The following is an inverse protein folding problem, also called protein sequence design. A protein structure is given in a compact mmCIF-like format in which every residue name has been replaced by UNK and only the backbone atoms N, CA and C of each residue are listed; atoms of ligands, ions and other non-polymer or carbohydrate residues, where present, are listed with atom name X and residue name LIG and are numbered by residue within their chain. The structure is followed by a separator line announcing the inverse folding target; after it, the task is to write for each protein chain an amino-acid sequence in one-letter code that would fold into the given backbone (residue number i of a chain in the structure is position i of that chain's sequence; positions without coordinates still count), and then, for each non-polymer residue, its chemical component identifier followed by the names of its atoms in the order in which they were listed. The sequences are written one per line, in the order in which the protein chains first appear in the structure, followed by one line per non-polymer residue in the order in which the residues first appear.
data_IF_288202264829
#
_entry.id   IF_288202264829
#
_cell.length_a   1.000
_cell.length_b   1.000
_cell.length_c   1.000
_cell.angle_alpha   90.00
_cell.angle_beta   90.00
_cell.angle_gamma   90.00
#
_symmetry.space_group_name_H-M   'P 1'
#
loop_
_entity.id
_entity.type
_entity.pdbx_description
1 polymer ?
#
# COMPACT_ATOMS: atom_id res chain seq x y z
N UNK A 1 -37.39 -22.73 -24.85
CA UNK A 1 -36.74 -21.13 -24.68
C UNK A 1 -35.56 -21.38 -24.01
N UNK A 2 -34.33 -20.95 -24.71
CA UNK A 2 -32.85 -21.47 -24.34
C UNK A 2 -32.44 -19.73 -24.08
N UNK A 3 -32.41 -19.43 -22.28
CA UNK A 3 -32.05 -18.08 -21.71
C UNK A 3 -30.50 -18.29 -22.56
N UNK A 4 -30.39 -16.92 -23.20
CA UNK A 4 -29.29 -16.62 -23.49
C UNK A 4 -28.48 -15.85 -22.84
N UNK A 5 -27.39 -16.18 -21.97
CA UNK A 5 -26.72 -15.42 -21.06
C UNK A 5 -25.42 -14.55 -21.79
N UNK A 6 -25.44 -13.53 -21.95
CA UNK A 6 -24.66 -12.75 -22.82
C UNK A 6 -23.14 -12.58 -21.50
N UNK A 7 -22.04 -12.85 -22.16
CA UNK A 7 -20.55 -12.94 -21.23
C UNK A 7 -20.47 -11.42 -21.89
N UNK A 8 -19.86 -10.63 -20.70
CA UNK A 8 -19.49 -9.13 -21.29
C UNK A 8 -17.81 -9.20 -20.93
N UNK A 9 -17.02 -10.11 -21.29
CA UNK A 9 -15.56 -9.88 -21.00
C UNK A 9 -15.55 -8.93 -20.95
N UNK A 10 -15.39 -8.07 -20.30
CA UNK A 10 -14.37 -6.41 -19.72
C UNK A 10 -13.22 -6.61 -19.65
N UNK A 11 -12.31 -6.60 -20.69
CA UNK A 11 -10.51 -6.46 -20.73
C UNK A 11 -9.78 -5.62 -20.16
N UNK A 12 -10.64 -4.38 -20.84
CA UNK A 12 -9.21 -3.04 -20.52
C UNK A 12 -10.32 -2.02 -20.13
N UNK A 13 -10.14 -0.98 -19.41
CA UNK A 13 -10.75 0.40 -19.91
C UNK A 13 -9.57 1.77 -19.89
N UNK A 14 -10.63 2.87 -20.66
CA UNK A 14 -9.72 3.49 -21.48
C UNK A 14 -10.88 4.93 -21.05
N UNK A 15 -9.70 5.76 -20.50
CA UNK A 15 -10.53 7.32 -20.11
C UNK A 15 -10.33 7.97 -21.59
N UNK A 16 -11.73 8.34 -21.63
CA UNK A 16 -11.96 9.19 -22.52
C UNK A 16 -12.18 10.43 -22.31
N UNK A 17 -12.45 12.06 -22.95
CA UNK A 17 -12.78 13.20 -22.38
C UNK A 17 -14.77 13.25 -22.05
N UNK A 18 -15.33 12.39 -22.28
CA UNK A 18 -16.25 12.25 -22.49
C UNK A 18 -17.05 10.75 -21.40
N UNK A 19 -15.89 10.06 -20.68
CA UNK A 19 -16.32 9.03 -19.99
C UNK A 19 -15.31 7.74 -19.70
N UNK A 20 -15.99 6.61 -19.49
CA UNK A 20 -15.18 5.90 -19.24
C UNK A 20 -15.20 4.76 -20.59
N UNK A 21 -14.09 4.24 -21.24
CA UNK A 21 -14.65 3.09 -22.80
C UNK A 21 -14.30 1.97 -21.88
N UNK A 22 -15.64 1.17 -21.63
CA UNK A 22 -14.93 -0.28 -21.63
C UNK A 22 -15.38 -1.73 -22.82
N UNK A 23 -14.32 -2.25 -22.85
CA UNK A 23 -14.02 -2.96 -24.03
C UNK A 23 -14.28 -4.33 -23.43
N UNK A 24 -15.25 -5.41 -24.43
CA UNK A 24 -15.61 -6.41 -24.14
C UNK A 24 -15.26 -7.26 -25.19
N UNK A 25 -14.73 -8.35 -24.97
CA UNK A 25 -14.69 -9.60 -26.11
C UNK A 25 -15.98 -10.66 -25.79
N UNK A 26 -16.59 -10.37 -27.04
CA UNK A 26 -17.80 -11.59 -27.14
C UNK A 26 -17.69 -12.78 -27.55
N UNK A 27 -17.50 -13.57 -27.13
CA UNK A 27 -17.14 -15.18 -27.79
C UNK A 27 -17.52 -15.70 -28.80
N UNK A 28 -18.22 -14.63 -29.46
CA UNK A 28 -18.92 -15.06 -31.09
C UNK A 28 -18.09 -14.15 -31.96
N UNK A 29 -17.22 -14.18 -32.92
CA UNK A 29 -16.95 -13.55 -34.04
C UNK A 29 -16.06 -11.99 -33.80
N UNK A 30 -14.92 -12.03 -35.12
CA UNK A 30 -13.75 -11.26 -34.64
C UNK A 30 -14.38 -9.69 -35.00
N UNK A 31 -15.38 -9.22 -33.89
CA UNK A 31 -15.44 -7.25 -33.81
C UNK A 31 -15.92 -7.41 -32.20
N UNK A 32 -15.17 -6.44 -31.64
CA UNK A 32 -14.55 -5.80 -30.50
C UNK A 32 -15.99 -4.79 -30.02
N UNK A 33 -16.72 -5.60 -29.22
CA UNK A 33 -17.86 -4.84 -28.43
C UNK A 33 -17.36 -3.52 -27.64
N UNK A 34 -17.88 -2.66 -27.75
CA UNK A 34 -17.48 -1.79 -26.76
C UNK A 34 -18.62 -1.49 -25.62
N UNK A 35 -18.68 -1.55 -24.49
CA UNK A 35 -19.40 -0.91 -23.70
C UNK A 35 -19.26 0.60 -23.71
N UNK A 36 -19.58 1.70 -23.93
CA UNK A 36 -19.09 2.82 -23.43
C UNK A 36 -20.34 3.26 -22.32
N UNK A 37 -19.44 3.55 -21.23
CA UNK A 37 -20.07 4.17 -19.81
C UNK A 37 -19.81 6.26 -19.94
N UNK A 38 -20.75 6.53 -19.86
CA UNK A 38 -20.48 8.12 -19.90
C UNK A 38 -20.66 7.74 -18.46
N UNK A 39 -19.81 8.81 -18.07
CA UNK A 39 -19.28 9.06 -16.73
C UNK A 39 -19.34 10.39 -16.61
N UNK A 40 -19.64 11.36 -15.79
CA UNK A 40 -19.67 12.91 -15.51
C UNK A 40 -18.07 13.18 -15.29
N UNK A 41 -17.55 12.87 -14.58
CA UNK A 41 -16.10 12.97 -14.47
C UNK A 41 -15.72 11.36 -13.56
N UNK A 42 -14.66 10.74 -14.36
CA UNK A 42 -14.09 9.92 -13.98
C UNK A 42 -13.39 9.79 -12.38
N UNK A 43 -13.08 9.53 -11.79
CA UNK A 43 -12.09 9.37 -10.63
C UNK A 43 -11.11 8.07 -10.32
N UNK A 44 -11.56 6.76 -10.46
CA UNK A 44 -11.08 5.49 -10.22
C UNK A 44 -11.72 4.49 -10.73
N UNK A 45 -10.66 3.26 -10.88
CA UNK A 45 -11.45 1.87 -11.39
C UNK A 45 -10.47 1.30 -10.74
N UNK A 46 -11.06 -0.29 -10.54
CA UNK A 46 -10.46 -1.10 -9.66
C UNK A 46 -10.86 -2.56 -10.39
N UNK A 47 -10.07 -3.30 -11.02
CA UNK A 47 -10.58 -4.12 -11.98
C UNK A 47 -10.46 -5.74 -11.04
N UNK A 48 -11.54 -6.20 -10.98
CA UNK A 48 -11.40 -7.83 -10.91
C UNK A 48 -11.56 -8.37 -11.11
N UNK A 49 -11.26 -9.58 -11.28
CA UNK A 49 -11.37 -11.18 -12.12
C UNK A 49 -12.71 -11.07 -12.81
N UNK A 50 -14.08 -10.64 -12.56
CA UNK A 50 -15.25 -10.90 -13.11
C UNK A 50 -16.06 -9.65 -12.68
N UNK A 51 -15.53 -8.27 -12.58
CA UNK A 51 -16.00 -7.87 -12.46
C UNK A 51 -15.13 -5.99 -12.60
N UNK A 52 -15.76 -4.98 -13.30
CA UNK A 52 -14.83 -3.65 -13.52
C UNK A 52 -15.66 -2.70 -12.10
N UNK A 53 -15.03 -2.36 -11.17
CA UNK A 53 -15.44 -1.14 -10.45
C UNK A 53 -14.71 0.54 -10.94
N UNK A 54 -16.23 1.15 -10.65
CA UNK A 54 -15.29 2.70 -10.56
C UNK A 54 -16.07 3.27 -9.87
N UNK A 55 -15.45 4.58 -9.24
CA UNK A 55 -15.69 5.42 -8.74
C UNK A 55 -16.04 7.13 -9.52
N UNK A 56 -16.76 7.35 -9.92
CA UNK A 56 -17.28 9.24 -10.18
C UNK A 56 -16.53 10.10 -8.71
N UNK A 57 -16.10 11.50 -9.71
CA UNK A 57 -15.70 12.54 -8.59
C UNK A 57 -16.59 13.08 -7.82
N UNK A 58 -16.17 13.27 -7.23
CA UNK A 58 -17.24 14.00 -5.60
C UNK A 58 -18.56 12.76 -5.33
N UNK A 59 -18.40 11.50 -5.67
CA UNK A 59 -19.44 10.56 -5.38
C UNK A 59 -18.28 9.41 -5.02
N UNK A 60 -19.49 8.83 -3.46
CA UNK A 60 -18.96 7.78 -2.81
C UNK A 60 -19.25 6.84 -3.06
N UNK A 61 -20.35 6.81 -4.15
CA UNK A 61 -21.55 5.39 -4.25
C UNK A 61 -19.84 4.85 -5.55
N UNK A 62 -20.38 3.15 -5.14
CA UNK A 62 -19.43 2.38 -6.16
C UNK A 62 -20.53 1.73 -7.25
N UNK A 63 -19.62 2.26 -8.78
CA UNK A 63 -20.09 1.30 -9.83
C UNK A 63 -19.89 0.40 -9.89
N UNK A 64 -20.34 -0.61 -10.22
CA UNK A 64 -20.23 -2.40 -10.71
C UNK A 64 -20.75 -2.57 -12.06
N UNK A 65 -19.97 -2.96 -12.61
CA UNK A 65 -19.91 -3.58 -14.23
C UNK A 65 -19.38 -5.11 -14.11
N UNK A 66 -20.35 -6.49 -13.75
CA UNK A 66 -20.15 -7.46 -13.75
C UNK A 66 -19.89 -8.13 -14.69
N UNK A 67 -18.74 -9.24 -15.27
CA UNK A 67 -18.92 -9.89 -16.64
C UNK A 67 -20.40 -10.31 -16.94
N UNK A 68 -20.86 -10.93 -16.13
CA UNK A 68 -22.38 -11.62 -15.83
C UNK A 68 -23.40 -10.63 -15.31
N UNK A 69 -24.52 -10.36 -16.16
CA UNK A 69 -25.27 -9.23 -15.54
C UNK A 69 -25.41 -8.08 -16.27
N UNK A 70 -26.25 -7.38 -15.51
CA UNK A 70 -26.10 -5.73 -15.83
C UNK A 70 -25.68 -4.74 -14.44
N UNK A 71 -24.68 -3.82 -15.31
CA UNK A 71 -24.12 -3.02 -14.16
C UNK A 71 -24.94 -2.53 -13.37
N UNK A 72 -24.84 -1.97 -11.93
CA UNK A 72 -25.15 -1.85 -10.85
C UNK A 72 -24.63 -1.02 -10.10
N UNK A 73 -24.98 0.09 -9.10
CA UNK A 73 -24.81 0.79 -8.91
C UNK A 73 -24.88 0.87 -6.78
N UNK A 74 -23.73 0.45 -6.31
CA UNK A 74 -23.49 0.07 -4.17
C UNK A 74 -23.94 1.77 -4.06
N UNK A 75 -24.67 1.67 -3.51
CA UNK A 75 -25.19 2.99 -2.21
C UNK A 75 -24.37 3.14 -1.16
N UNK A 76 -23.25 3.85 -1.02
CA UNK A 76 -23.07 4.24 0.19
C UNK A 76 -21.81 5.51 -0.29
N UNK A 77 -20.79 5.26 1.36
CA UNK A 77 -19.83 6.01 1.31
C UNK A 77 -18.32 4.70 0.90
N UNK A 78 -17.82 4.14 -0.20
CA UNK A 78 -16.87 3.61 -0.61
C UNK A 78 -15.41 4.12 -1.20
N UNK A 79 -14.50 3.53 -1.08
CA UNK A 79 -13.46 4.02 -1.66
C UNK A 79 -12.62 2.67 -2.14
N UNK A 80 -12.61 2.86 -3.80
CA UNK A 80 -11.20 1.90 -4.39
C UNK A 80 -10.03 2.15 -3.90
N UNK A 81 -9.58 3.20 -3.07
CA UNK A 81 -8.09 3.06 -2.75
C UNK A 81 -7.83 2.17 -1.63
N UNK A 82 -7.15 1.47 -2.23
CA UNK A 82 -6.58 0.08 -1.06
C UNK A 82 -8.01 -1.13 -1.25
N UNK A 83 -8.73 -1.13 -2.15
CA UNK A 83 -9.11 -2.33 -3.00
C UNK A 83 -8.32 -3.25 -2.95
N UNK A 84 -8.73 -4.63 -3.23
CA UNK A 84 -7.59 -5.78 -3.37
C UNK A 84 -8.75 -6.72 -3.99
N UNK A 85 -8.35 -7.78 -4.95
CA UNK A 85 -9.19 -8.97 -5.03
C UNK A 85 -8.79 -10.33 -4.52
N UNK A 86 -10.57 -10.89 -4.24
CA UNK A 86 -10.16 -12.49 -3.56
C UNK A 86 -10.65 -13.30 -4.28
N UNK A 87 -10.68 -14.51 -3.79
CA UNK A 87 -11.43 -15.87 -4.37
C UNK A 87 -13.13 -15.30 -4.46
N UNK A 88 -13.36 -14.63 -3.52
CA UNK A 88 -14.75 -14.64 -3.44
C UNK A 88 -15.58 -13.47 -3.89
N UNK A 89 -14.62 -11.97 -4.27
CA UNK A 89 -14.85 -11.19 -4.56
C UNK A 89 -14.33 -9.98 -4.47
N UNK A 90 -14.18 -8.72 -5.26
CA UNK A 90 -13.08 -7.48 -4.48
C UNK A 90 -13.95 -7.09 -2.82
N UNK A 91 -12.40 -6.77 -2.40
CA UNK A 91 -12.77 -6.31 -1.25
C UNK A 91 -12.70 -4.54 -1.22
N UNK A 92 -13.17 -3.60 -0.70
CA UNK A 92 -13.24 -2.52 -1.21
C UNK A 92 -13.62 -1.42 0.77
N UNK A 93 -13.17 -0.47 0.74
CA UNK A 93 -13.26 0.29 1.88
C UNK A 93 -14.61 1.20 2.34
N UNK A 94 -15.38 1.15 3.32
CA UNK A 94 -16.25 1.91 3.70
C UNK A 94 -15.67 3.08 4.36
N UNK A 95 -15.72 4.04 4.18
CA UNK A 95 -15.17 5.03 4.68
C UNK A 95 -15.26 5.97 5.41
N UNK A 96 -16.08 6.53 5.94
CA UNK A 96 -16.99 6.55 7.26
C UNK A 96 -16.62 5.63 8.41
N UNK A 97 -16.67 4.27 8.43
CA UNK A 97 -16.03 2.88 9.14
C UNK A 97 -14.80 2.48 8.81
N UNK A 98 -14.07 3.25 8.47
CA UNK A 98 -12.87 2.75 7.60
C UNK A 98 -12.38 1.26 8.30
N UNK A 99 -13.10 0.83 7.31
CA UNK A 99 -13.41 -1.06 7.69
C UNK A 99 -13.31 -1.59 6.09
N UNK A 100 -12.83 -2.51 5.77
CA UNK A 100 -13.02 -4.16 4.43
C UNK A 100 -14.67 -4.39 4.23
N UNK A 101 -14.86 -4.14 3.42
CA UNK A 101 -16.02 -5.19 3.17
C UNK A 101 -15.56 -5.34 1.68
N UNK A 102 -16.18 -7.16 1.72
CA UNK A 102 -16.47 -7.74 0.53
C UNK A 102 -17.19 -7.86 0.13
N UNK A 103 -17.25 -7.34 -1.78
CA UNK A 103 -18.52 -7.06 -2.13
C UNK A 103 -19.05 -8.35 -3.17
N UNK A 104 -20.01 -8.99 -2.87
CA UNK A 104 -20.79 -10.18 -3.61
C UNK A 104 -20.88 -9.44 -4.87
N UNK A 105 -20.26 -9.97 -6.38
CA UNK A 105 -20.54 -9.35 -7.34
C UNK A 105 -22.21 -9.68 -8.03
N UNK A 106 -22.49 -11.02 -7.68
CA UNK A 106 -23.37 -11.64 -7.93
C UNK A 106 -25.30 -10.69 -7.46
N UNK A 107 -24.93 -10.89 -5.83
CA UNK A 107 -26.11 -10.03 -5.43
C UNK A 107 -26.25 -8.24 -4.91
N UNK A 108 -24.82 -7.70 -5.03
CA UNK A 108 -24.40 -6.20 -4.56
C UNK A 108 -24.55 -6.48 -2.81
N UNK A 109 -24.48 -7.48 -2.97
CA UNK A 109 -24.18 -7.99 -0.79
C UNK A 109 -23.33 -7.33 -0.51
N UNK A 110 -22.84 -6.65 0.64
CA UNK A 110 -21.88 -6.64 1.27
C UNK A 110 -21.24 -7.49 2.59
N UNK A 111 -20.32 -7.81 2.65
CA UNK A 111 -19.41 -8.58 3.87
C UNK A 111 -18.73 -7.97 4.70
N UNK A 112 -18.77 -7.42 5.45
CA UNK A 112 -17.93 -7.19 6.85
C UNK A 112 -16.48 -8.13 6.98
N UNK A 113 -15.34 -7.40 6.09
CA UNK A 113 -14.07 -8.60 6.94
C UNK A 113 -13.96 -8.47 8.53
N UNK A 114 -14.60 -7.46 9.19
CA UNK A 114 -14.09 -7.28 10.54
C UNK A 114 -13.06 -6.07 10.66
N UNK A 115 -12.25 -5.80 9.69
CA UNK A 115 -10.67 -5.52 9.40
C UNK A 115 -10.67 -3.76 9.05
N UNK A 116 -10.24 -3.19 9.78
CA UNK A 116 -9.91 -1.82 10.05
C UNK A 116 -9.01 -1.27 8.49
N UNK A 117 -8.91 -0.23 8.04
CA UNK A 117 -8.45 -0.02 6.45
C UNK A 117 -6.82 0.85 7.45
N UNK A 118 -7.05 1.88 8.19
CA UNK A 118 -6.16 2.67 8.56
C UNK A 118 -4.56 1.55 9.24
N UNK A 119 -5.34 0.99 10.18
CA UNK A 119 -4.40 -0.34 11.07
C UNK A 119 -3.90 -1.47 10.51
N UNK A 120 -4.57 -1.70 9.02
CA UNK A 120 -4.17 -2.95 8.14
C UNK A 120 -3.38 -3.18 7.02
N UNK A 121 -2.30 -4.07 7.28
CA UNK A 121 -1.44 -4.62 5.99
C UNK A 121 -2.01 -5.46 5.46
N UNK A 122 -1.92 -5.58 4.10
CA UNK A 122 -2.60 -6.49 2.69
C UNK A 122 -1.86 -7.13 2.26
N UNK A 123 -1.44 -8.05 2.03
CA UNK A 123 -0.75 -8.79 0.93
C UNK A 123 -1.58 -10.33 0.69
N UNK A 124 -2.32 -10.30 -0.16
CA UNK A 124 -2.98 -11.21 -1.03
C UNK A 124 -2.30 -12.64 -0.79
N UNK A 125 -3.41 -13.61 -0.37
CA UNK A 125 -4.16 -13.68 0.38
C UNK A 125 -4.78 -13.25 1.64
N UNK A 126 -3.49 -12.24 2.81
CA UNK A 126 -3.75 -12.53 4.21
C UNK A 126 -3.86 -10.78 4.24
N UNK A 127 -4.69 -10.86 5.16
CA UNK A 127 -5.11 -9.44 5.68
C UNK A 127 -4.44 -9.46 7.06
N UNK A 128 -3.93 -8.25 7.79
CA UNK A 128 -3.26 -8.36 9.06
C UNK A 128 -3.73 -6.78 9.39
N UNK A 129 -4.30 -7.32 10.72
CA UNK A 129 -4.65 -6.10 11.51
C UNK A 129 -3.22 -5.93 12.61
N UNK A 130 -2.90 -4.93 13.01
CA UNK A 130 -2.13 -4.52 14.44
C UNK A 130 -2.85 -3.96 15.42
N UNK A 131 -2.64 -4.54 16.50
CA UNK A 131 -3.58 -4.28 17.51
C UNK A 131 -2.10 -3.62 18.73
N UNK A 132 -2.26 -2.85 19.37
CA UNK A 132 -1.45 -2.95 20.59
C UNK A 132 -0.33 -4.30 20.83
N UNK A 133 -0.82 -5.34 21.27
CA UNK A 133 0.08 -6.40 21.64
C UNK A 133 -0.36 -7.94 20.58
N UNK A 134 -1.37 -7.50 19.76
CA UNK A 134 -1.62 -8.59 18.78
C UNK A 134 -1.46 -8.37 17.96
N UNK A 135 -1.18 -9.28 16.83
CA UNK A 135 -1.86 -8.92 15.43
C UNK A 135 -2.74 -10.07 14.59
N UNK A 136 -3.52 -9.55 14.59
CA UNK A 136 -4.87 -10.32 13.94
C UNK A 136 -4.46 -11.33 12.78
N UNK A 137 -4.79 -11.82 11.52
CA UNK A 137 -4.42 -12.33 10.43
C UNK A 137 -5.87 -12.81 10.31
N UNK A 138 -6.26 -12.40 9.27
CA UNK A 138 -7.30 -13.49 8.25
C UNK A 138 -6.72 -13.86 7.06
N UNK A 139 -7.10 -15.41 6.64
CA UNK A 139 -6.83 -15.81 5.28
C UNK A 139 -8.30 -15.78 4.74
N UNK A 140 -8.36 -14.78 3.55
CA UNK A 140 -9.52 -14.62 3.47
C UNK A 140 -10.11 -15.70 2.21
N UNK A 141 -9.21 -16.69 1.60
CA UNK A 141 -9.35 -18.01 0.53
C UNK A 141 -10.08 -18.93 1.18
N UNK A 142 -9.40 -19.42 2.90
CA UNK A 142 -9.72 -20.64 3.31
C UNK A 142 -10.81 -20.04 4.97
N UNK A 143 -10.98 -18.75 4.80
CA UNK A 143 -11.63 -18.12 6.01
C UNK A 143 -11.51 -18.69 7.11
N UNK A 144 -9.92 -18.80 7.60
CA UNK A 144 -9.23 -18.60 8.30
C UNK A 144 -8.87 -17.44 9.50
N UNK A 145 -9.11 -17.30 10.99
CA UNK A 145 -8.33 -16.45 11.20
C UNK A 145 -7.75 -16.51 12.51
N UNK A 146 -6.73 -16.52 12.60
CA UNK A 146 -5.17 -16.02 13.50
C UNK A 146 -5.13 -15.32 14.07
N UNK A 147 -4.87 -14.96 15.74
CA UNK A 147 -4.07 -13.98 16.53
C UNK A 147 -2.71 -14.02 17.01
N UNK A 148 -1.75 -12.98 16.79
CA UNK A 148 -0.11 -13.42 17.18
C UNK A 148 -0.65 -12.46 18.24
N UNK A 149 0.42 -13.03 19.87
CA UNK A 149 0.33 -12.42 20.41
C UNK A 149 1.96 -11.52 20.95
N UNK A 150 2.38 -10.91 20.38
CA UNK A 150 3.65 -10.26 20.73
C UNK A 150 4.30 -9.68 21.92
N UNK A 151 3.56 -9.31 23.33
CA UNK A 151 3.41 -9.13 24.00
C UNK A 151 5.26 -9.71 25.00
N UNK A 152 5.38 -11.55 24.43
CA UNK A 152 6.40 -11.67 24.87
C UNK A 152 7.90 -10.87 25.01
N UNK A 153 7.69 -10.17 23.74
CA UNK A 153 8.56 -9.32 22.94
C UNK A 153 8.93 -8.08 23.53
N UNK A 154 8.44 -7.69 24.24
CA UNK A 154 8.36 -6.24 25.50
C UNK A 154 9.01 -6.36 26.04
N UNK A 155 9.38 -4.55 25.80
CA UNK A 155 11.01 -4.60 26.59
C UNK A 155 10.41 -3.41 27.97
N UNK A 156 9.35 -3.05 28.26
CA UNK A 156 8.59 -2.65 28.83
C UNK A 156 7.05 -2.52 29.03
N UNK A 157 6.39 -1.66 29.43
CA UNK A 157 5.15 -1.53 29.46
C UNK A 157 4.32 -0.90 28.56
N UNK A 158 5.16 0.12 27.59
CA UNK A 158 4.67 1.30 26.75
C UNK A 158 5.22 0.61 25.59
N UNK A 159 6.17 -0.61 25.11
CA UNK A 159 6.10 -1.09 24.22
C UNK A 159 4.91 -1.83 23.32
N UNK A 160 5.40 -1.64 22.34
CA UNK A 160 4.10 -1.88 20.99
C UNK A 160 4.75 -1.94 20.15
N UNK A 161 3.74 -2.76 19.20
CA UNK A 161 3.75 -2.86 17.65
C UNK A 161 4.23 -1.91 17.27
N UNK A 162 4.82 -1.23 16.70
CA UNK A 162 5.07 0.19 15.79
C UNK A 162 4.89 0.25 14.39
N UNK A 163 5.03 -0.89 13.57
CA UNK A 163 4.87 -1.40 12.07
C UNK A 163 5.05 -2.49 12.00
N UNK A 164 3.81 -2.86 11.56
CA UNK A 164 4.38 -4.07 10.04
C UNK A 164 4.72 -3.78 8.90
N UNK A 165 5.75 -4.75 8.74
CA UNK A 165 7.36 -3.88 7.47
C UNK A 165 6.24 -4.24 5.89
N UNK A 166 6.24 -5.44 6.52
CA UNK A 166 6.00 -6.72 5.18
C UNK A 166 5.76 -7.84 5.01
N UNK A 167 5.59 -8.53 4.32
CA UNK A 167 6.32 -10.20 4.08
C UNK A 167 6.90 -10.41 3.50
N UNK A 168 7.94 -11.10 3.73
CA UNK A 168 9.90 -11.57 3.40
C UNK A 168 9.07 -13.11 2.77
N UNK A 169 9.32 -13.41 1.51
CA UNK A 169 9.16 -14.92 0.95
C UNK A 169 8.09 -15.53 1.29
N UNK A 170 7.17 -14.67 1.51
CA UNK A 170 5.34 -14.96 1.23
C UNK A 170 5.08 -15.74 2.81
N UNK A 171 6.13 -15.62 3.47
CA UNK A 171 5.88 -17.00 5.03
C UNK A 171 6.20 -16.07 5.92
N UNK A 172 7.27 -14.77 6.03
CA UNK A 172 7.94 -14.08 7.04
C UNK A 172 7.03 -12.78 7.51
N UNK A 173 6.32 -12.35 8.12
CA UNK A 173 5.94 -11.36 8.60
C UNK A 173 7.22 -10.66 9.88
N UNK A 174 6.99 -9.23 8.66
CA UNK A 174 8.28 -8.27 9.96
C UNK A 174 7.99 -7.28 10.69
N UNK A 175 8.28 -6.75 11.61
CA UNK A 175 7.47 -6.50 12.93
C UNK A 175 8.12 -5.82 13.59
N UNK A 176 7.99 -4.40 13.28
CA UNK A 176 8.93 -3.75 14.45
C UNK A 176 7.97 -3.09 15.61
N UNK A 177 8.49 -3.24 16.75
CA UNK A 177 8.85 -2.60 18.11
C UNK A 177 8.49 -1.23 18.04
N UNK A 178 8.16 -0.16 19.23
CA UNK A 178 8.53 0.80 19.28
C UNK A 178 9.80 0.93 19.99
N UNK A 179 9.95 0.33 20.93
CA UNK A 179 11.52 -0.30 20.94
C UNK A 179 13.00 -0.51 20.06
N UNK A 180 12.41 -0.61 18.49
CA UNK A 180 13.62 -0.67 17.33
C UNK A 180 13.44 -2.07 17.59
N UNK A 181 13.11 -3.15 18.63
CA UNK A 181 13.11 -4.93 18.34
C UNK A 181 12.85 -4.55 16.68
N UNK A 182 13.28 -5.34 16.00
CA UNK A 182 12.83 -6.36 14.49
C UNK A 182 12.45 -7.54 14.85
N UNK A 183 11.56 -8.15 14.93
CA UNK A 183 11.09 -9.44 14.64
C UNK A 183 10.62 -10.07 13.14
N UNK A 184 10.57 -11.63 13.30
CA UNK A 184 10.41 -12.12 12.01
C UNK A 184 9.81 -13.23 12.69
N UNK A 185 8.51 -13.49 11.92
CA UNK A 185 7.35 -14.57 12.31
C UNK A 185 6.73 -15.01 11.13
N UNK A 186 7.07 -16.54 11.17
CA UNK A 186 6.61 -17.25 10.22
C UNK A 186 4.86 -17.60 10.41
N UNK A 187 4.26 -17.76 9.84
CA UNK A 187 2.73 -17.43 9.26
C UNK A 187 2.46 -18.76 9.48
N UNK A 188 3.03 -20.02 9.45
CA UNK A 188 2.76 -21.02 9.08
C UNK A 188 3.55 -21.92 10.49
N UNK A 189 4.63 -22.12 10.98
CA UNK A 189 4.95 -22.53 11.81
C UNK A 189 4.86 -21.68 13.21
N UNK A 190 4.94 -20.57 13.70
CA UNK A 190 4.69 -20.13 14.43
C UNK A 190 5.75 -19.57 15.16
N UNK A 191 6.94 -19.95 14.48
CA UNK A 191 8.45 -19.42 14.82
C UNK A 191 8.29 -18.09 14.67
N UNK A 192 9.05 -17.56 15.74
CA UNK A 192 9.63 -16.54 16.29
C UNK A 192 10.51 -15.95 16.60
N UNK A 193 11.59 -15.45 15.43
CA UNK A 193 13.40 -14.98 15.28
C UNK A 193 13.37 -13.20 15.76
N UNK A 194 14.05 -13.09 16.68
CA UNK A 194 14.35 -11.72 17.02
C UNK A 194 15.83 -11.21 15.79
N UNK A 195 15.54 -10.47 15.10
CA UNK A 195 16.47 -10.36 13.95
C UNK A 195 17.22 -9.24 14.16
N UNK A 196 17.11 -8.15 14.91
CA UNK A 196 17.40 -7.26 15.43
C UNK A 196 17.02 -6.34 16.73
N UNK A 197 18.12 -6.54 17.82
CA UNK A 197 17.69 -5.44 19.13
C UNK A 197 17.49 -4.16 18.75
N UNK A 198 18.38 -3.22 18.10
CA UNK A 198 17.84 -2.04 17.77
C UNK A 198 17.98 -1.44 16.14
N UNK A 199 16.57 -1.30 15.86
CA UNK A 199 16.33 -0.64 13.89
C UNK A 199 15.99 0.57 14.29
N UNK A 200 16.03 1.50 13.31
CA UNK A 200 15.58 2.99 12.73
C UNK A 200 14.12 2.35 12.03
N UNK A 201 13.53 3.06 11.20
CA UNK A 201 12.22 2.79 10.58
C UNK A 201 12.55 2.09 9.34
N UNK A 202 11.87 1.06 8.73
CA UNK A 202 11.85 0.21 8.14
C UNK A 202 10.89 0.54 6.51
N UNK A 203 11.80 0.11 5.39
CA UNK A 203 10.78 -0.63 4.21
C UNK A 203 11.29 -1.94 3.95
N UNK A 204 11.03 -2.41 3.66
CA UNK A 204 10.90 -3.69 2.41
C UNK A 204 10.64 -3.72 1.34
N UNK A 205 11.41 -3.99 0.65
CA UNK A 205 11.66 -3.33 -1.08
C UNK A 205 12.17 -4.36 -1.83
N UNK A 206 11.56 -5.43 -2.53
CA UNK A 206 12.27 -6.32 -3.42
C UNK A 206 12.92 -7.55 -2.35
N UNK A 207 12.39 -8.25 -1.72
CA UNK A 207 13.08 -9.08 -0.53
C UNK A 207 14.22 -8.13 0.23
N UNK A 208 14.49 -7.06 0.33
CA UNK A 208 15.62 -6.37 0.95
C UNK A 208 15.07 -5.37 1.74
N UNK A 209 15.63 -5.94 3.42
CA UNK A 209 14.96 -4.80 4.53
C UNK A 209 16.06 -3.09 3.88
N UNK A 210 15.53 -2.23 4.31
CA UNK A 210 16.21 -0.86 4.65
C UNK A 210 15.69 -0.13 5.78
N UNK A 211 16.34 0.17 6.14
CA UNK A 211 16.47 1.42 7.68
C UNK A 211 17.33 2.62 7.97
N UNK A 212 16.24 3.50 8.09
CA UNK A 212 16.62 4.67 8.40
C UNK A 212 16.87 5.13 9.84
N UNK A 213 17.83 5.47 10.11
CA UNK A 213 17.65 6.03 12.12
C UNK A 213 18.22 7.51 11.53
N UNK A 214 18.19 8.13 13.18
CA UNK A 214 18.79 9.88 12.57
C UNK A 214 20.04 10.15 11.72
N UNK A 215 20.85 9.16 11.28
CA UNK A 215 22.09 9.29 11.07
C UNK A 215 22.81 8.45 10.32
N UNK A 216 22.11 7.28 9.78
CA UNK A 216 22.46 6.27 9.07
C UNK A 216 21.48 5.81 8.30
N UNK A 217 21.70 5.27 7.02
CA UNK A 217 20.79 4.65 5.82
C UNK A 217 21.43 3.09 5.61
N UNK A 218 20.61 1.97 6.37
CA UNK A 218 21.41 0.71 6.42
C UNK A 218 20.79 -0.18 5.45
N UNK A 219 21.30 -1.36 4.93
CA UNK A 219 21.15 -2.41 4.34
C UNK A 219 21.24 -3.34 5.17
N UNK A 220 20.25 -4.15 5.37
CA UNK A 220 20.13 -5.53 6.50
C UNK A 220 19.98 -6.36 6.12
N UNK A 221 20.74 -7.77 6.26
CA UNK A 221 20.46 -8.96 6.24
C UNK A 221 19.29 -9.38 6.79
N UNK A 222 18.41 -10.47 6.50
CA UNK A 222 16.93 -10.66 7.46
C UNK A 222 17.14 -11.65 7.55
N UNK A 223 18.41 -12.33 7.36
CA UNK A 223 18.57 -13.99 8.26
C UNK A 223 19.92 -13.57 9.43
N UNK A 224 20.63 -12.90 9.50
CA UNK A 224 21.72 -12.65 10.32
C UNK A 224 21.19 -11.34 11.04
N UNK A 225 20.39 -10.58 10.74
CA UNK A 225 19.92 -9.42 11.05
C UNK A 225 21.41 -8.25 11.01
N UNK A 226 22.40 -8.75 10.43
CA UNK A 226 22.99 -8.06 10.63
C UNK A 226 23.20 -6.25 9.42
N UNK A 227 24.15 -5.54 9.30
CA UNK A 227 24.34 -4.22 8.25
C UNK A 227 24.67 -5.04 7.42
N UNK A 228 24.43 -5.57 6.15
CA UNK A 228 25.31 -5.28 4.94
C UNK A 228 26.00 -4.07 4.08
N UNK A 229 25.10 -3.12 4.42
CA UNK A 229 25.50 -1.48 3.45
C UNK A 229 25.27 -0.70 4.54
N UNK A 230 26.10 0.46 5.24
CA UNK A 230 25.76 1.30 5.78
C UNK A 230 26.32 2.26 5.19
N UNK A 231 25.43 3.75 5.50
CA UNK A 231 25.73 4.83 4.69
C UNK A 231 25.51 6.17 6.15
N UNK A 232 26.68 6.76 6.47
CA UNK A 232 26.37 7.73 7.19
C UNK A 232 26.01 8.94 6.91
N UNK A 233 24.95 9.86 7.46
CA UNK A 233 24.11 11.01 6.69
C UNK A 233 25.26 12.28 7.73
N UNK A 234 25.88 11.83 8.71
CA UNK A 234 26.67 13.22 9.25
C UNK A 234 26.46 14.09 8.02
N UNK A 235 27.47 14.18 7.29
CA UNK A 235 27.89 14.68 6.17
C UNK A 235 26.86 15.98 5.56
N UNK A 236 25.31 15.39 5.37
CA UNK A 236 24.59 16.20 5.18
C UNK A 236 23.91 16.88 6.15
N UNK A 237 23.64 16.71 7.52
CA UNK A 237 23.10 17.51 8.78
C UNK A 237 24.51 18.99 8.48
N UNK A 238 25.64 18.42 8.09
CA UNK A 238 26.81 19.09 8.45
C UNK A 238 26.68 20.14 7.14
N UNK A 239 26.10 19.74 6.40
CA UNK A 239 26.46 20.53 4.79
C UNK A 239 24.96 21.52 4.46
N UNK A 240 24.08 20.47 5.22
CA UNK A 240 22.25 21.17 4.90
C UNK A 240 21.55 21.21 5.67
N UNK A 241 22.50 20.87 6.91
CA UNK A 241 21.16 20.69 8.20
C UNK A 241 20.14 20.22 7.76
N UNK A 242 20.14 19.23 6.82
CA UNK A 242 19.71 18.10 7.34
C UNK A 242 19.14 16.92 8.13
N UNK A 243 18.15 16.65 8.69
CA UNK A 243 17.98 15.93 9.85
C UNK A 243 16.79 14.86 9.54
N UNK A 244 17.24 13.65 9.13
CA UNK A 244 15.95 12.51 8.66
C UNK A 244 14.74 12.14 10.28
N UNK A 245 13.89 12.09 9.69
CA UNK A 245 13.07 11.42 10.25
C UNK A 245 12.77 9.82 10.64
N UNK A 246 13.56 9.60 9.86
CA UNK A 246 13.69 7.92 9.96
C UNK A 246 12.76 7.48 8.31
N UNK A 247 11.68 8.22 8.29
CA UNK A 247 10.84 8.46 7.12
C UNK A 247 11.43 8.08 5.78
N UNK A 248 11.46 7.20 4.57
CA UNK A 248 11.60 7.13 3.63
C UNK A 248 11.20 6.10 2.78
N UNK A 249 11.74 6.48 1.09
CA UNK A 249 10.87 4.99 0.15
C UNK A 249 11.60 4.95 -0.67
N UNK A 250 11.76 3.50 -0.97
CA UNK A 250 12.19 2.73 -1.51
C UNK A 250 11.96 2.21 -2.90
N UNK A 251 12.28 2.43 -3.74
CA UNK A 251 11.93 2.71 -5.55
C UNK A 251 13.15 1.62 -6.08
N UNK A 252 12.82 1.31 -7.68
CA UNK A 252 14.14 0.36 -8.14
C UNK A 252 15.08 0.72 -8.35
N UNK A 253 15.48 2.21 -8.53
CA UNK A 253 17.07 2.77 -8.38
C UNK A 253 17.34 3.63 -7.07
N UNK A 254 16.12 4.18 -6.35
CA UNK A 254 16.76 5.59 -5.21
C UNK A 254 16.11 4.97 -3.92
N UNK A 255 16.47 5.64 -3.40
CA UNK A 255 16.08 5.95 -2.13
C UNK A 255 16.08 7.08 -1.56
N UNK A 256 14.46 7.89 -1.14
CA UNK A 256 14.59 9.11 -0.98
C UNK A 256 14.18 8.79 0.90
N UNK A 257 15.11 10.08 1.57
CA UNK A 257 14.88 10.18 2.80
C UNK A 257 14.39 11.53 3.51
N UNK A 258 13.39 11.75 4.02
CA UNK A 258 12.95 13.07 4.36
C UNK A 258 12.93 13.88 5.84
N UNK A 259 13.11 15.02 5.75
CA UNK A 259 13.72 15.81 7.04
C UNK A 259 12.20 16.33 7.36
N UNK A 260 12.10 16.60 8.43
CA UNK A 260 10.51 17.29 8.90
C UNK A 260 11.29 18.72 9.82
N UNK A 261 11.81 19.35 9.00
CA UNK A 261 12.57 20.50 9.49
C UNK A 261 12.00 21.53 8.47
N UNK A 262 11.93 22.99 8.50
CA UNK A 262 11.90 23.92 7.90
C UNK A 262 13.25 24.59 7.51
N UNK A 263 13.93 24.44 5.87
CA UNK A 263 12.89 24.10 5.15
C UNK A 263 12.76 22.62 4.86
N UNK A 264 11.55 22.06 4.66
CA UNK A 264 11.19 20.27 4.28
C UNK A 264 12.41 20.04 3.12
N UNK A 265 13.24 18.70 3.55
CA UNK A 265 14.13 18.56 2.42
C UNK A 265 13.80 16.89 2.36
N UNK A 266 14.30 16.57 0.82
CA UNK A 266 14.39 14.83 0.43
C UNK A 266 15.87 14.85 -0.19
N UNK A 267 16.14 13.87 0.18
CA UNK A 267 17.47 13.46 -0.05
C UNK A 267 17.13 12.14 -0.80
N UNK A 268 17.91 12.10 -2.17
CA UNK A 268 18.26 11.13 -3.09
C UNK A 268 19.32 10.50 -2.91
N UNK A 269 19.32 9.16 -2.84
CA UNK A 269 20.17 8.08 -2.68
C UNK A 269 20.01 7.05 -4.31
N UNK A 270 21.03 6.54 -4.86
CA UNK A 270 20.98 5.46 -5.70
C UNK A 270 20.82 4.32 -4.45
N UNK A 271 20.24 3.22 -5.04
CA UNK A 271 19.64 2.23 -4.11
C UNK A 271 20.76 0.75 -3.79
N UNK A 272 21.27 0.81 -5.30
CA UNK A 272 23.07 -0.31 -5.05
C UNK A 272 23.97 0.54 -4.59
N UNK A 273 24.23 1.77 -4.13
CA UNK A 273 25.58 2.04 -3.90
C UNK A 273 25.41 2.89 -2.46
N UNK A 274 24.12 3.41 -2.35
CA UNK A 274 23.84 4.76 -1.23
C UNK A 274 24.80 5.78 -1.93
N UNK A 275 24.82 5.93 -2.87
CA UNK A 275 25.69 7.24 -3.38
C UNK A 275 24.90 7.94 -3.46
N UNK A 276 25.08 9.23 -2.67
CA UNK A 276 24.16 11.05 -2.65
C UNK A 276 23.86 11.23 -4.06
N UNK A 277 22.49 11.59 -4.57
CA UNK A 277 22.57 12.04 -5.84
C UNK A 277 22.35 13.48 -5.82
N UNK A 278 21.16 13.66 -5.09
CA UNK A 278 20.83 14.78 -4.67
C UNK A 278 20.12 15.08 -3.60
N UNK A 279 19.86 16.52 -3.62
CA UNK A 279 18.87 17.01 -2.10
C UNK A 279 18.14 18.04 -2.77
N UNK A 280 17.06 17.72 -2.46
CA UNK A 280 15.89 18.89 -2.56
C UNK A 280 14.97 19.73 -1.91
N UNK A 281 15.21 21.03 -1.63
CA UNK A 281 15.21 21.65 -0.72
C UNK A 281 13.49 22.49 -0.47
N UNK A 282 12.64 22.57 0.17
CA UNK A 282 11.01 22.97 0.08
C UNK A 282 10.64 24.10 0.96
N UNK A 283 10.42 25.29 0.63
CA UNK A 283 10.32 26.61 1.41
C UNK A 283 9.50 26.26 2.81
N UNK A 284 7.99 25.26 2.19
CA UNK A 284 7.50 24.64 3.04
C UNK A 284 7.96 23.48 4.20
N UNK A 285 7.49 23.42 5.19
CA UNK A 285 7.59 21.68 5.56
C UNK A 285 7.02 20.61 4.65
N UNK A 286 7.55 19.07 4.75
CA UNK A 286 7.07 18.08 4.24
C UNK A 286 6.18 17.51 5.76
N UNK A 287 5.02 17.29 5.36
CA UNK A 287 3.95 16.35 6.75
C UNK A 287 5.00 14.98 6.93
N UNK A 288 5.07 14.86 8.26
CA UNK A 288 5.45 13.46 8.63
C UNK A 288 4.54 12.53 8.00
N UNK A 289 5.10 12.13 7.12
CA UNK A 289 4.61 10.51 6.44
C UNK A 289 5.34 10.21 5.20
N UNK A 290 5.42 9.13 4.93
CA UNK A 290 5.60 8.54 3.08
C UNK A 290 4.66 9.28 2.38
N UNK A 291 3.53 9.30 2.64
CA UNK A 291 2.27 8.97 1.52
C UNK A 291 2.35 10.80 0.75
N UNK A 292 3.26 11.66 1.37
CA UNK A 292 3.67 12.76 0.64
C UNK A 292 5.01 12.93 -0.62
N UNK A 293 5.12 11.80 -0.84
CA UNK A 293 6.21 11.50 -1.53
C UNK A 293 6.55 10.19 -2.48
N UNK A 294 6.56 10.45 -3.96
CA UNK A 294 6.09 9.73 -5.05
C UNK A 294 6.77 9.40 -5.83
N UNK A 295 7.64 8.82 -6.53
CA UNK A 295 8.20 8.43 -7.94
C UNK A 295 7.93 7.79 -8.56
N UNK A 296 7.51 8.28 -10.09
CA UNK A 296 6.45 7.76 -11.19
C UNK A 296 6.93 8.30 -12.74
N UNK A 297 7.22 7.46 -13.58
CA UNK A 297 7.69 8.18 -14.79
C UNK A 297 8.90 8.96 -14.61
N UNK A 298 9.77 8.69 -13.61
CA UNK A 298 10.94 9.52 -14.07
C UNK A 298 10.96 10.77 -13.31
N UNK A 299 9.63 11.12 -12.56
CA UNK A 299 9.21 12.22 -11.93
C UNK A 299 9.06 12.12 -10.25
N UNK A 300 9.70 12.76 -9.70
CA UNK A 300 9.28 12.99 -7.78
C UNK A 300 8.28 14.32 -8.08
N UNK A 301 6.98 13.16 -7.39
CA UNK A 301 5.96 14.29 -6.76
C UNK A 301 6.44 14.48 -5.40
N UNK A 302 6.19 15.30 -5.10
CA UNK A 302 6.22 15.86 -3.14
C UNK A 302 5.15 16.88 -3.05
N UNK A 303 4.14 16.33 -1.87
CA UNK A 303 2.97 17.36 -1.61
C UNK A 303 3.45 17.77 -0.09
N UNK A 304 3.71 18.93 -0.10
CA UNK A 304 3.94 19.91 1.26
C UNK A 304 3.00 19.97 1.68
N UNK A 305 3.23 20.64 3.37
CA UNK A 305 1.93 20.87 3.97
C UNK A 305 1.12 22.39 3.86
N UNK A 306 1.51 22.81 2.82
CA UNK A 306 0.92 24.05 2.50
C UNK A 306 -0.28 23.49 1.31
N UNK A 307 -0.41 22.30 0.60
CA UNK A 307 -0.69 21.50 -0.10
C UNK A 307 -0.68 21.66 -1.30
N UNK A 308 0.81 21.75 -1.76
CA UNK A 308 1.10 22.53 -3.49
C UNK A 308 2.43 20.78 -3.60
N UNK A 309 1.73 21.00 -4.41
CA UNK A 309 2.01 19.82 -5.37
C UNK A 309 3.52 19.89 -6.42
N UNK A 310 5.02 19.25 -5.56
CA UNK A 310 5.99 20.04 -6.15
C UNK A 310 6.23 18.86 -7.48
N UNK A 311 6.68 18.90 -8.32
CA UNK A 311 7.08 18.07 -9.72
C UNK A 311 8.27 17.95 -9.64
N UNK A 312 9.27 17.25 -9.99
CA UNK A 312 10.73 17.29 -10.36
C UNK A 312 11.26 16.40 -11.74
N UNK A 313 11.50 16.42 -12.71
CA UNK A 313 12.00 15.53 -13.81
C UNK A 313 13.46 16.34 -13.31
N UNK A 314 13.79 14.86 -13.92
CA UNK A 314 15.66 14.22 -14.45
C UNK A 314 16.03 15.28 -15.91
#
# INVERSE_FOLDING_TARGET
MREHKVTNDVHWLENSNQGIIAFSKNGREEEDHFLQIRVSEFFMSFKADQAILYQEKNRSDLHIIPELGEPYVLQGEFSLYGAFNTENGPAVINVPEKKYFLVNLASGELNDLGFLYSPSFCNYPLLFQKKKSTIDIYNIDHDVRTTIDIKPFFRDLDDRIDEIIGLHQEEWLLIRLKSGLLLKWNIQSVETKVIRQLIGRCVLFNEQLYSVTNNILEKINLESGQIVQPKNLDGLAKKYNFHPTGRHKVYDDYIFIMSAGKPGMVTIFERSSFSFKDLISFSGQIPVGTEHLHWKNDKLYVLDGGNTLHIYEQ
#
